data_IF_309700739714
#
_entry.id   IF_309700739714
#
_cell.length_a   1.000
_cell.length_b   1.000
_cell.length_c   1.000
_cell.angle_alpha   90.00
_cell.angle_beta   90.00
_cell.angle_gamma   90.00
#
_symmetry.space_group_name_H-M   'P 1'
#
loop_
_entity.id
_entity.type
_entity.pdbx_description
1 polymer ?
#
# COMPACT_ATOMS: atom_id res chain seq x y z
N UNK A 1 22.44 33.13 6.36
CA UNK A 1 22.78 32.07 5.90
C UNK A 1 22.27 30.80 7.40
N UNK A 2 21.73 30.02 7.11
CA UNK A 2 21.79 29.28 8.23
C UNK A 2 22.61 28.13 8.67
N UNK A 3 23.24 27.78 10.03
CA UNK A 3 24.33 26.82 10.22
C UNK A 3 23.29 25.97 10.98
N UNK A 4 24.38 24.72 11.47
CA UNK A 4 24.56 22.90 12.17
C UNK A 4 24.06 23.72 13.57
N UNK A 5 23.12 23.07 14.57
CA UNK A 5 23.09 23.37 15.65
C UNK A 5 22.46 25.08 15.99
N UNK A 6 22.35 25.68 14.92
CA UNK A 6 21.67 26.85 15.25
C UNK A 6 20.22 26.68 15.56
N UNK A 7 19.34 27.41 16.49
CA UNK A 7 17.73 27.60 17.21
C UNK A 7 17.00 28.58 16.57
N UNK A 8 16.22 28.36 15.37
CA UNK A 8 15.16 29.40 15.17
C UNK A 8 13.91 29.18 15.29
N UNK A 9 13.16 30.34 15.55
CA UNK A 9 12.06 30.40 15.71
C UNK A 9 11.46 29.74 14.04
N UNK A 10 10.38 28.48 13.65
CA UNK A 10 9.86 28.57 12.85
C UNK A 10 8.16 28.12 13.28
N UNK A 11 7.42 28.50 12.18
CA UNK A 11 6.00 28.52 11.63
C UNK A 11 6.11 27.33 10.47
N UNK A 12 5.12 26.35 10.97
CA UNK A 12 5.18 25.20 10.25
C UNK A 12 3.47 26.03 8.90
N UNK A 13 3.81 25.90 7.87
CA UNK A 13 3.04 25.94 7.05
C UNK A 13 2.65 25.34 5.67
N UNK A 14 3.12 24.24 6.06
CA UNK A 14 2.92 22.99 4.54
C UNK A 14 3.29 21.78 5.75
N UNK A 15 2.91 20.65 4.77
CA UNK A 15 3.67 19.38 4.99
C UNK A 15 4.19 18.32 3.66
N UNK A 16 4.95 17.36 3.77
CA UNK A 16 5.45 16.58 2.73
C UNK A 16 4.58 15.54 2.79
N UNK A 17 4.79 14.23 2.08
CA UNK A 17 4.02 13.50 1.96
C UNK A 17 4.77 12.23 2.76
N UNK A 18 6.13 12.38 3.24
CA UNK A 18 6.88 12.01 4.18
C UNK A 18 6.52 12.06 5.80
N UNK A 19 5.62 13.02 5.82
CA UNK A 19 5.34 13.55 7.66
C UNK A 19 6.23 14.49 7.85
N UNK A 20 7.17 15.18 7.15
CA UNK A 20 7.64 16.19 8.02
C UNK A 20 6.78 17.51 7.51
N UNK A 21 6.90 18.72 8.72
CA UNK A 21 6.41 20.05 8.53
C UNK A 21 7.02 20.85 7.84
N UNK A 22 6.69 21.87 7.04
CA UNK A 22 7.45 22.81 5.79
C UNK A 22 6.87 24.37 6.51
N UNK A 23 8.41 24.55 6.96
CA UNK A 23 8.59 26.19 7.20
C UNK A 23 9.57 27.04 6.18
N UNK A 24 9.15 28.49 6.44
CA UNK A 24 9.94 29.12 5.77
C UNK A 24 11.17 29.74 7.04
N UNK A 25 12.57 30.06 6.83
CA UNK A 25 13.12 30.86 7.34
C UNK A 25 14.22 31.77 6.24
N UNK A 26 13.98 33.06 6.29
CA UNK A 26 14.69 33.78 5.15
C UNK A 26 14.56 33.32 3.79
N UNK A 27 13.65 33.02 3.31
CA UNK A 27 13.08 32.16 2.10
C UNK A 27 13.71 30.89 2.02
N UNK A 28 14.44 30.28 2.85
CA UNK A 28 14.94 28.68 2.98
C UNK A 28 13.66 28.02 3.28
N UNK A 29 13.78 26.61 2.79
CA UNK A 29 12.81 25.60 3.10
C UNK A 29 13.43 24.80 4.42
N UNK A 30 12.82 24.68 5.69
CA UNK A 30 12.84 23.71 6.51
C UNK A 30 12.17 22.60 7.06
N UNK A 31 12.17 21.53 6.90
CA UNK A 31 11.78 20.06 6.93
C UNK A 31 11.85 19.69 8.27
N UNK A 32 10.89 19.66 9.53
CA UNK A 32 10.75 19.15 10.63
C UNK A 32 9.56 18.31 10.72
N UNK A 33 10.08 16.87 11.07
CA UNK A 33 9.60 15.99 11.50
C UNK A 33 8.79 15.93 12.84
N UNK A 34 7.54 15.30 12.84
CA UNK A 34 6.79 15.69 14.33
C UNK A 34 6.08 16.99 14.50
N UNK A 35 5.64 18.18 13.50
CA UNK A 35 4.63 19.06 13.49
C UNK A 35 3.34 19.14 12.88
N UNK A 36 2.75 19.69 13.21
CA UNK A 36 1.28 20.12 12.43
C UNK A 36 1.63 21.28 11.62
N UNK A 37 0.66 21.59 10.69
CA UNK A 37 0.11 22.83 10.13
C UNK A 37 0.11 24.10 11.04
N UNK A 38 0.13 25.54 11.26
CA UNK A 38 0.10 25.46 12.38
C UNK A 38 1.04 26.03 13.83
N UNK A 39 2.20 24.91 13.95
CA UNK A 39 2.89 25.39 14.94
C UNK A 39 3.38 26.07 14.91
N UNK A 40 3.92 26.66 15.90
CA UNK A 40 5.31 27.50 15.96
C UNK A 40 6.40 27.25 17.06
N UNK A 41 7.16 26.49 16.26
CA UNK A 41 8.54 25.96 16.91
C UNK A 41 9.56 26.64 17.40
N UNK A 42 10.62 26.61 18.29
CA UNK A 42 12.32 26.50 18.54
C UNK A 42 12.54 25.28 17.80
N UNK A 43 12.90 25.72 16.50
CA UNK A 43 13.52 24.49 15.43
C UNK A 43 15.33 24.27 15.68
N UNK A 44 15.93 23.48 15.90
CA UNK A 44 17.11 22.86 15.70
C UNK A 44 17.97 22.77 14.58
N UNK A 45 18.11 23.49 13.94
CA UNK A 45 18.90 22.98 12.59
C UNK A 45 19.89 21.79 12.55
N UNK A 46 19.28 20.89 11.78
CA UNK A 46 20.38 19.64 11.98
C UNK A 46 21.40 18.85 10.58
N UNK A 47 20.75 19.74 9.44
CA UNK A 47 21.69 19.26 8.75
C UNK A 47 21.15 20.96 7.58
N UNK A 48 22.33 21.12 6.79
CA UNK A 48 22.23 22.11 5.69
C UNK A 48 22.48 21.65 4.96
N UNK A 49 21.77 21.82 4.02
CA UNK A 49 21.35 21.84 2.31
C UNK A 49 21.50 22.75 1.50
N UNK A 50 21.88 22.54 0.13
CA UNK A 50 22.22 23.89 -0.59
C UNK A 50 21.16 24.77 -1.16
N UNK A 51 19.91 24.26 -0.71
CA UNK A 51 18.60 24.71 -1.13
C UNK A 51 17.52 24.46 0.17
N UNK A 52 17.86 23.67 1.07
CA UNK A 52 16.86 23.29 1.80
C UNK A 52 17.95 23.00 3.31
N UNK A 53 16.76 23.27 4.34
CA UNK A 53 17.71 22.39 5.78
C UNK A 53 16.62 21.70 6.53
N UNK A 54 17.31 20.80 7.24
CA UNK A 54 16.49 19.93 8.07
C UNK A 54 16.26 20.33 9.72
N UNK A 55 15.31 20.38 10.14
CA UNK A 55 15.44 20.80 11.63
C UNK A 55 14.67 19.11 12.45
N UNK A 56 14.78 19.77 13.63
CA UNK A 56 14.20 18.90 14.71
C UNK A 56 13.21 20.44 15.70
N UNK A 57 12.04 19.73 16.38
CA UNK A 57 11.42 20.26 17.44
C UNK A 57 12.61 20.32 19.18
N UNK A 58 12.73 21.57 19.14
CA UNK A 58 13.91 22.13 20.45
C UNK A 58 12.65 22.33 21.41
N UNK A 59 11.55 23.16 21.27
CA UNK A 59 10.59 23.33 21.91
C UNK A 59 9.55 23.84 21.08
N UNK A 60 8.16 23.73 21.59
CA UNK A 60 6.75 24.16 20.86
C UNK A 60 6.16 25.39 21.51
N UNK A 61 6.72 26.32 21.02
CA UNK A 61 6.45 27.72 21.39
C UNK A 61 4.51 27.92 21.63
N UNK A 62 3.92 27.23 20.23
CA UNK A 62 2.48 27.41 20.50
C UNK A 62 1.95 26.24 19.10
N UNK A 63 1.66 25.23 19.71
CA UNK A 63 0.82 24.54 19.35
C UNK A 63 -0.33 24.32 18.43
N UNK A 64 0.03 23.86 16.82
CA UNK A 64 -1.42 23.99 16.31
C UNK A 64 -3.12 23.08 17.10
N UNK A 65 -4.05 24.00 16.71
CA UNK A 65 -5.23 23.34 16.90
C UNK A 65 -5.41 21.91 16.61
N UNK A 66 -4.97 21.11 15.60
CA UNK A 66 -5.22 20.15 14.77
C UNK A 66 -4.18 18.60 15.87
N UNK A 67 -3.52 19.37 16.79
CA UNK A 67 -2.33 18.57 17.29
C UNK A 67 -3.28 17.51 18.17
N UNK A 68 -2.59 16.09 18.32
CA UNK A 68 -3.02 15.54 18.95
C UNK A 68 -2.17 14.84 19.93
N UNK A 69 -2.11 14.31 21.01
CA UNK A 69 -1.47 13.67 22.00
C UNK A 69 -1.50 12.06 20.96
N UNK A 70 0.05 11.56 21.19
CA UNK A 70 0.29 10.69 20.67
C UNK A 70 -0.18 9.16 21.27
N UNK A 71 -0.85 8.36 20.82
CA UNK A 71 -1.20 7.51 21.50
C UNK A 71 -0.22 6.04 21.26
N UNK A 72 0.80 5.76 20.45
CA UNK A 72 1.53 4.94 20.16
C UNK A 72 3.11 5.45 20.51
N UNK A 73 3.18 3.91 21.82
CA UNK A 73 4.24 4.21 22.81
C UNK A 73 5.91 4.24 21.35
N UNK A 74 5.82 3.69 20.64
CA UNK A 74 6.77 3.48 19.82
C UNK A 74 7.39 4.80 18.20
N UNK A 75 6.18 5.68 18.42
CA UNK A 75 5.80 6.27 17.34
C UNK A 75 6.69 7.21 16.71
N UNK A 76 8.13 7.51 17.94
CA UNK A 76 8.71 8.50 17.53
C UNK A 76 9.81 7.40 16.67
N UNK A 77 10.28 5.91 17.04
CA UNK A 77 11.03 5.52 16.54
C UNK A 77 10.65 4.66 15.06
N UNK A 78 9.31 3.99 15.26
CA UNK A 78 8.76 3.39 14.06
C UNK A 78 8.30 3.95 12.95
N UNK A 79 8.72 3.23 12.06
CA UNK A 79 8.55 3.71 10.21
C UNK A 79 7.58 3.71 9.64
N UNK A 80 6.35 2.82 10.64
CA UNK A 80 5.32 3.04 9.70
C UNK A 80 3.89 4.17 10.17
N UNK A 81 3.82 4.76 10.69
CA UNK A 81 2.87 6.49 10.69
C UNK A 81 3.78 7.45 10.78
N UNK A 82 3.05 8.10 10.10
CA UNK A 82 4.01 9.88 10.27
C UNK A 82 2.72 10.94 10.29
N UNK A 83 1.48 10.56 10.69
CA UNK A 83 0.45 11.12 10.91
C UNK A 83 -0.62 11.32 12.41
N UNK A 84 0.43 10.10 13.66
CA UNK A 84 -0.76 10.11 14.99
C UNK A 84 -0.74 11.50 15.38
N UNK A 85 0.02 12.00 15.72
CA UNK A 85 0.21 13.57 16.34
C UNK A 85 -0.74 14.85 15.89
N UNK A 86 -1.17 14.59 14.69
CA UNK A 86 -2.63 14.98 14.41
C UNK A 86 -3.87 14.68 14.23
N UNK A 87 -4.75 15.52 14.25
CA UNK A 87 -6.19 14.65 14.18
C UNK A 87 -6.71 14.06 13.02
N UNK A 88 -7.43 13.54 12.67
CA UNK A 88 -7.47 13.04 11.30
C UNK A 88 -8.22 13.69 10.21
N UNK A 89 -9.32 15.53 10.09
CA UNK A 89 -9.64 15.97 9.54
C UNK A 89 -8.31 16.64 8.99
N UNK A 90 -7.14 16.88 9.76
CA UNK A 90 -6.07 17.35 9.49
C UNK A 90 -5.02 16.53 8.01
N UNK A 91 -5.18 15.44 8.84
CA UNK A 91 -4.54 14.33 8.15
C UNK A 91 -5.00 14.51 6.36
N UNK A 92 -6.58 14.26 6.63
CA UNK A 92 -7.06 14.33 5.69
C UNK A 92 -7.07 15.37 4.30
N UNK A 93 -7.35 16.68 4.76
CA UNK A 93 -6.80 18.14 4.44
C UNK A 93 -5.52 17.89 3.73
N UNK A 94 -4.06 17.56 4.30
CA UNK A 94 -3.13 17.53 3.89
C UNK A 94 -2.92 16.54 2.45
N UNK A 95 -3.55 14.92 3.10
CA UNK A 95 -3.14 14.28 1.52
C UNK A 95 -4.12 14.63 0.85
N UNK A 96 -5.12 15.41 0.98
CA UNK A 96 -5.88 16.10 -0.58
C UNK A 96 -5.17 16.97 -1.13
N UNK A 97 -4.30 17.98 -0.40
CA UNK A 97 -3.31 18.86 -0.71
C UNK A 97 -2.37 18.43 -1.34
N UNK A 98 -1.57 17.33 -0.99
CA UNK A 98 -0.60 16.45 -1.71
C UNK A 98 -0.95 16.14 -3.16
N UNK A 99 -2.48 15.68 -3.45
CA UNK A 99 -3.10 15.07 -4.67
C UNK A 99 -3.19 16.66 -5.88
N UNK A 100 -3.77 17.74 -5.10
CA UNK A 100 -3.89 19.06 -6.02
C UNK A 100 -2.41 19.70 -6.11
N UNK A 101 -1.69 19.63 -5.60
CA UNK A 101 -0.15 20.25 -5.74
C UNK A 101 0.41 19.26 -6.58
N UNK A 102 0.16 18.18 -6.85
CA UNK A 102 0.90 17.28 -8.07
C UNK A 102 0.26 17.47 -9.62
N UNK A 103 -1.01 17.03 -9.44
CA UNK A 103 -1.70 17.76 -10.11
C UNK A 103 -1.42 19.56 -11.02
N UNK A 104 -1.82 20.24 -10.35
CA UNK A 104 -1.56 21.10 -10.52
C UNK A 104 0.30 21.99 -10.96
N UNK A 105 1.37 20.95 -10.27
CA UNK A 105 2.49 21.94 -10.34
C UNK A 105 3.43 21.05 -11.22
N UNK A 106 3.20 19.21 -11.25
CA UNK A 106 3.68 18.74 -11.96
C UNK A 106 2.95 17.99 -13.01
N UNK A 107 1.80 17.88 -13.21
CA UNK A 107 0.72 17.62 -14.48
C UNK A 107 0.36 18.89 -15.40
N UNK A 108 0.34 20.27 -14.45
CA UNK A 108 -0.13 21.47 -14.91
C UNK A 108 -1.76 21.21 -15.33
N UNK A 109 -2.59 20.60 -14.42
CA UNK A 109 -3.64 20.07 -14.82
C UNK A 109 -4.45 21.04 -13.67
N UNK A 110 -5.61 20.70 -13.99
CA UNK A 110 -6.87 21.45 -13.36
C UNK A 110 -7.74 20.85 -13.44
N UNK A 111 -8.43 19.66 -13.10
CA UNK A 111 -9.41 19.33 -12.78
C UNK A 111 -10.32 19.58 -12.11
N UNK A 112 -11.74 18.97 -11.81
CA UNK A 112 -12.44 19.18 -10.82
C UNK A 112 -12.21 18.21 -9.57
N UNK A 113 -11.89 18.75 -8.44
CA UNK A 113 -11.86 17.94 -7.26
C UNK A 113 -12.96 17.60 -6.20
N UNK A 114 -13.70 16.26 -6.93
CA UNK A 114 -14.31 15.49 -5.78
C UNK A 114 -14.43 15.65 -4.34
N UNK A 115 -15.34 15.61 -3.37
CA UNK A 115 -14.76 15.33 -2.12
C UNK A 115 -13.99 13.97 -1.88
N UNK A 116 -12.83 14.68 -1.16
CA UNK A 116 -11.53 13.43 -0.56
C UNK A 116 -12.20 12.52 0.38
N UNK A 117 -12.25 11.21 -0.08
CA UNK A 117 -12.76 9.93 0.87
C UNK A 117 -12.10 9.36 1.89
N UNK A 118 -12.23 9.95 3.38
CA UNK A 118 -11.32 9.58 4.13
C UNK A 118 -11.75 8.07 4.99
N UNK A 119 -10.79 7.32 5.23
CA UNK A 119 -10.92 5.92 5.88
C UNK A 119 -11.98 6.03 7.19
N UNK A 120 -12.97 5.07 6.99
CA UNK A 120 -13.75 5.00 8.12
C UNK A 120 -13.38 4.28 9.68
N UNK A 121 -12.14 3.79 9.25
CA UNK A 121 -11.57 2.80 10.14
C UNK A 121 -10.04 3.06 10.07
N UNK A 122 -9.59 3.51 11.41
CA UNK A 122 -8.33 4.31 11.51
C UNK A 122 -7.41 2.97 12.61
N UNK A 123 -8.08 2.14 13.35
CA UNK A 123 -8.23 1.24 14.04
C UNK A 123 -8.18 -0.38 13.34
N UNK A 124 -7.25 -1.21 13.41
CA UNK A 124 -7.20 -2.62 13.14
C UNK A 124 -7.55 -2.93 11.49
N UNK A 125 -7.24 -1.73 10.56
CA UNK A 125 -7.93 -1.93 9.43
C UNK A 125 -6.60 -2.73 8.06
N UNK A 126 -5.80 -2.99 8.90
CA UNK A 126 -4.68 -3.46 7.65
C UNK A 126 -4.62 -4.89 7.86
N UNK A 127 -5.07 -5.70 7.27
CA UNK A 127 -5.32 -7.12 7.29
C UNK A 127 -4.07 -8.06 7.34
N UNK A 128 -2.85 -7.26 6.92
CA UNK A 128 -1.51 -7.93 6.52
C UNK A 128 -0.63 -7.45 7.75
N UNK A 129 0.73 -8.05 8.17
CA UNK A 129 1.38 -7.68 9.18
C UNK A 129 2.36 -9.18 8.09
N UNK A 130 3.77 -7.53 8.12
CA UNK A 130 5.11 -8.36 8.07
C UNK A 130 6.30 -7.95 8.92
N UNK A 131 6.34 -8.72 10.25
CA UNK A 131 6.98 -8.62 11.50
C UNK A 131 8.64 -9.26 11.32
N UNK A 132 9.33 -8.24 11.05
CA UNK A 132 10.71 -8.62 11.02
C UNK A 132 11.12 -9.32 12.60
N UNK A 133 12.08 -10.36 12.53
CA UNK A 133 12.66 -10.77 13.72
C UNK A 133 13.94 -10.28 13.56
N UNK A 134 14.42 -10.48 14.94
CA UNK A 134 15.96 -9.82 14.91
C UNK A 134 16.39 -10.31 16.80
N UNK A 135 17.70 -10.47 16.95
CA UNK A 135 18.23 -10.78 17.98
C UNK A 135 18.41 -8.96 18.84
N UNK A 136 17.81 -8.94 20.20
CA UNK A 136 18.64 -7.73 20.91
C UNK A 136 18.76 -8.20 22.42
N UNK A 137 19.43 -7.96 22.94
CA UNK A 137 19.80 -7.89 24.23
C UNK A 137 19.63 -9.75 25.09
N UNK A 138 20.01 -10.59 23.63
CA UNK A 138 19.93 -11.90 23.87
C UNK A 138 18.83 -12.33 23.81
N UNK A 139 18.03 -12.19 23.56
CA UNK A 139 16.78 -12.52 23.37
C UNK A 139 16.30 -12.26 21.52
N UNK A 140 15.21 -13.26 21.01
CA UNK A 140 14.61 -12.56 19.89
C UNK A 140 13.39 -11.86 19.88
N UNK A 141 13.51 -10.62 19.26
CA UNK A 141 12.54 -9.83 19.63
C UNK A 141 11.67 -9.75 17.45
N UNK A 142 10.09 -9.10 17.91
CA UNK A 142 9.69 -8.82 16.67
C UNK A 142 8.61 -7.47 16.61
N UNK A 143 8.83 -6.64 15.27
CA UNK A 143 7.70 -5.68 15.21
C UNK A 143 7.98 -4.65 14.29
N UNK A 144 8.04 -3.62 13.80
CA UNK A 144 8.36 -3.22 12.74
C UNK A 144 9.51 -1.93 12.21
N UNK A 145 10.20 -2.07 11.42
CA UNK A 145 11.18 -1.34 11.29
C UNK A 145 11.85 0.58 11.63
N UNK A 146 12.67 0.75 12.41
CA UNK A 146 12.60 1.84 12.34
C UNK A 146 12.67 2.98 11.77
N UNK A 147 12.46 3.92 11.33
CA UNK A 147 12.30 5.00 10.55
C UNK A 147 14.02 4.96 10.16
N UNK A 148 14.05 4.66 8.61
CA UNK A 148 15.39 4.96 8.07
C UNK A 148 16.41 4.14 8.27
N UNK A 149 16.14 2.87 8.81
CA UNK A 149 16.77 2.12 9.65
C UNK A 149 15.94 0.21 9.26
N UNK A 150 16.88 -0.71 9.16
CA UNK A 150 16.79 -2.19 9.71
C UNK A 150 16.37 -2.30 10.87
N UNK A 151 16.95 -1.58 11.98
CA UNK A 151 16.53 -1.98 13.15
C UNK A 151 15.39 -1.97 13.78
N UNK A 152 14.88 -3.30 14.55
CA UNK A 152 13.65 -3.76 14.53
C UNK A 152 12.87 -2.91 15.56
N UNK A 153 11.58 -2.32 15.85
CA UNK A 153 11.18 -1.85 17.24
C UNK A 153 10.41 -2.87 17.83
N UNK A 154 10.94 -3.20 18.73
CA UNK A 154 10.45 -4.58 19.63
C UNK A 154 8.43 -3.87 20.33
N UNK A 155 7.96 -4.41 19.28
CA UNK A 155 6.59 -3.52 19.52
C UNK A 155 5.46 -4.39 18.66
N UNK A 156 4.80 -5.52 18.84
CA UNK A 156 3.67 -6.11 18.16
C UNK A 156 2.04 -5.29 18.61
N UNK A 157 2.05 -4.54 19.53
CA UNK A 157 0.85 -3.76 19.85
C UNK A 157 1.03 -3.04 18.85
N UNK A 158 0.44 -3.16 17.79
CA UNK A 158 0.24 -2.05 16.39
C UNK A 158 -1.50 -1.64 16.17
N UNK A 159 -1.69 -0.74 16.12
CA UNK A 159 -3.21 0.09 16.44
C UNK A 159 -3.74 -0.42 14.76
N UNK A 160 -2.88 -0.06 13.54
CA UNK A 160 -3.40 -0.54 12.52
C UNK A 160 -3.21 -2.08 12.35
N UNK A 161 -3.25 -2.79 12.95
CA UNK A 161 -3.02 -4.37 12.96
C UNK A 161 -4.39 -4.58 13.57
N UNK A 162 -5.50 -5.79 13.08
CA UNK A 162 -6.31 -6.64 13.68
C UNK A 162 -5.48 -6.39 15.38
N UNK A 163 -6.50 -6.93 16.45
CA UNK A 163 -5.92 -6.90 17.92
C UNK A 163 -4.96 -8.56 17.75
N UNK A 164 -5.84 -9.72 17.05
CA UNK A 164 -5.29 -11.13 17.33
C UNK A 164 -4.04 -11.09 16.24
N UNK A 165 -3.57 -10.70 15.67
CA UNK A 165 -1.90 -10.70 15.05
C UNK A 165 -0.67 -10.30 16.23
N UNK A 166 -1.05 -9.10 17.03
CA UNK A 166 -0.61 -9.04 18.58
C UNK A 166 -0.23 -10.34 19.20
N UNK A 167 -1.73 -11.15 19.31
CA UNK A 167 -1.74 -12.39 20.09
C UNK A 167 -0.61 -13.31 19.88
N UNK A 168 -1.03 -13.70 17.98
CA UNK A 168 -0.04 -14.73 17.78
C UNK A 168 1.08 -14.23 17.38
N UNK A 169 1.70 -13.25 17.02
CA UNK A 169 2.92 -13.09 17.24
C UNK A 169 3.76 -13.08 18.57
N UNK A 170 3.27 -12.66 19.63
CA UNK A 170 3.80 -12.72 21.10
C UNK A 170 3.66 -14.09 21.39
N UNK A 171 2.82 -15.28 20.82
CA UNK A 171 2.83 -16.68 21.44
C UNK A 171 3.97 -17.46 20.66
N UNK A 172 3.87 -16.85 19.04
CA UNK A 172 5.67 -17.18 18.26
C UNK A 172 6.93 -16.91 19.01
N UNK A 173 6.69 -15.84 19.57
CA UNK A 173 8.08 -14.96 19.96
C UNK A 173 8.48 -15.83 21.53
N UNK A 174 7.36 -15.88 22.27
CA UNK A 174 7.35 -16.46 23.45
C UNK A 174 8.01 -18.48 22.81
N UNK A 175 7.43 -18.93 21.79
CA UNK A 175 8.13 -19.99 21.35
C UNK A 175 9.62 -20.27 21.34
N UNK A 176 9.55 -19.25 19.96
CA UNK A 176 11.17 -18.78 19.76
C UNK A 176 12.28 -18.57 20.72
N UNK A 177 12.09 -17.43 21.58
CA UNK A 177 12.77 -17.63 22.64
C UNK A 177 13.08 -19.30 23.56
N UNK A 178 11.55 -19.67 24.18
CA UNK A 178 11.87 -20.67 24.72
C UNK A 178 12.44 -21.77 24.32
N UNK A 179 12.46 -21.91 22.64
CA UNK A 179 13.34 -23.00 22.37
C UNK A 179 14.38 -22.20 22.01
N UNK A 180 14.88 -21.16 21.78
CA UNK A 180 16.23 -20.83 21.60
C UNK A 180 16.36 -20.50 20.18
N UNK A 181 15.45 -20.33 19.22
CA UNK A 181 15.36 -20.52 18.19
C UNK A 181 16.08 -18.88 17.84
N UNK A 182 17.65 -19.39 16.52
CA UNK A 182 17.88 -18.25 16.35
C UNK A 182 17.32 -17.60 15.43
N UNK A 183 17.25 -15.79 15.68
CA UNK A 183 16.76 -14.88 14.75
C UNK A 183 17.54 -14.69 13.52
N UNK A 184 17.35 -14.68 12.05
CA UNK A 184 18.13 -14.11 10.93
C UNK A 184 19.00 -12.65 11.12
N UNK A 185 20.81 -12.94 10.89
CA UNK A 185 20.87 -11.94 11.19
C UNK A 185 21.49 -11.50 9.52
N UNK A 186 21.51 -10.30 8.94
CA UNK A 186 21.00 -9.76 7.52
C UNK A 186 22.59 -9.50 7.59
N UNK A 187 23.73 -9.21 8.46
CA UNK A 187 25.34 -9.14 8.69
C UNK A 187 25.81 -10.28 8.33
N UNK A 188 25.62 -11.16 9.11
CA UNK A 188 26.06 -12.61 9.39
C UNK A 188 25.65 -13.27 8.34
N UNK A 189 24.57 -13.17 7.89
CA UNK A 189 23.69 -14.15 6.84
C UNK A 189 23.16 -15.57 8.31
N UNK A 190 23.64 -15.46 9.26
CA UNK A 190 23.34 -16.60 10.08
C UNK A 190 21.77 -16.69 10.65
N UNK A 191 21.22 -17.80 11.30
CA UNK A 191 20.15 -17.82 12.29
C UNK A 191 19.21 -18.28 11.33
N UNK A 192 17.63 -18.72 11.91
CA UNK A 192 16.47 -19.58 11.41
C UNK A 192 15.20 -18.61 10.77
N UNK A 193 14.95 -17.48 11.59
CA UNK A 193 13.50 -17.14 11.78
C UNK A 193 13.51 -16.05 11.02
N UNK A 194 13.59 -15.10 9.63
CA UNK A 194 13.54 -13.66 9.37
C UNK A 194 12.31 -12.86 9.56
N UNK A 195 11.11 -13.58 9.48
CA UNK A 195 10.22 -13.01 9.39
C UNK A 195 8.49 -13.53 10.05
N UNK A 196 8.02 -12.89 10.69
CA UNK A 196 6.46 -13.54 11.02
C UNK A 196 5.69 -12.79 9.75
N UNK A 197 4.83 -13.61 8.97
CA UNK A 197 3.82 -12.75 7.96
C UNK A 197 2.57 -13.36 8.58
N UNK A 198 1.90 -12.54 8.99
CA UNK A 198 0.28 -12.47 9.38
C UNK A 198 -0.23 -12.08 8.14
N UNK A 199 -1.43 -12.47 7.75
CA UNK A 199 -2.53 -12.00 6.96
C UNK A 199 -4.39 -12.27 6.98
N UNK A 200 -5.14 -11.77 7.30
CA UNK A 200 -6.51 -11.85 7.62
C UNK A 200 -7.47 -11.65 6.25
N UNK A 201 -8.24 -12.54 6.40
CA UNK A 201 -9.48 -12.10 5.29
C UNK A 201 -10.60 -11.10 6.74
N UNK A 202 -10.73 -9.51 5.83
CA UNK A 202 -11.44 -8.96 6.71
C UNK A 202 -12.79 -9.50 6.73
N UNK A 203 -13.63 -10.16 5.88
CA UNK A 203 -14.91 -10.36 6.02
C UNK A 203 -15.24 -11.96 6.13
N UNK A 204 -14.10 -12.44 5.99
CA UNK A 204 -14.03 -13.85 6.40
C UNK A 204 -13.58 -14.40 7.55
N UNK A 205 -12.61 -13.29 8.37
CA UNK A 205 -12.25 -13.56 9.11
C UNK A 205 -10.99 -14.93 9.46
N UNK A 206 -10.94 -15.45 7.74
CA UNK A 206 -10.03 -16.09 8.22
C UNK A 206 -8.22 -15.59 8.38
N UNK A 207 -7.50 -16.62 9.01
CA UNK A 207 -6.54 -16.27 9.15
C UNK A 207 -5.33 -17.17 8.08
N UNK A 208 -4.26 -16.61 7.63
CA UNK A 208 -3.09 -17.10 7.72
C UNK A 208 -1.79 -16.94 7.81
N UNK A 209 -0.80 -17.81 9.25
CA UNK A 209 0.25 -17.40 9.26
C UNK A 209 1.65 -17.58 8.50
N UNK A 210 2.38 -16.77 8.14
CA UNK A 210 3.90 -17.90 7.45
C UNK A 210 5.03 -17.54 8.13
N UNK A 211 5.61 -18.45 8.62
CA UNK A 211 6.77 -18.29 9.09
C UNK A 211 7.91 -18.01 7.96
N UNK A 212 8.52 -17.14 7.97
CA UNK A 212 9.77 -17.03 7.05
C UNK A 212 10.88 -17.25 7.33
N UNK A 213 11.52 -18.01 6.51
CA UNK A 213 12.50 -19.05 7.28
C UNK A 213 14.61 -19.00 6.30
N UNK A 214 15.05 -19.25 6.65
CA UNK A 214 16.37 -18.86 5.87
C UNK A 214 16.41 -20.71 5.36
N UNK A 215 15.97 -22.23 6.16
CA UNK A 215 16.18 -23.07 5.34
C UNK A 215 14.76 -23.85 5.93
N UNK A 216 14.26 -24.82 4.60
CA UNK A 216 12.94 -25.68 5.27
C UNK A 216 13.65 -26.61 5.32
N UNK A 217 14.33 -27.18 5.76
CA UNK A 217 14.63 -28.39 5.72
C UNK A 217 14.59 -28.46 7.69
N UNK A 218 14.89 -27.22 8.39
CA UNK A 218 15.05 -26.89 9.55
C UNK A 218 13.41 -26.97 10.18
N UNK A 219 12.38 -26.64 9.33
CA UNK A 219 10.79 -26.39 9.91
C UNK A 219 10.68 -26.85 11.01
N UNK A 220 10.68 -28.37 11.14
CA UNK A 220 10.51 -29.12 11.75
C UNK A 220 10.39 -28.68 13.63
N UNK A 221 11.67 -27.86 13.58
CA UNK A 221 11.89 -27.34 14.92
C UNK A 221 10.17 -26.10 15.64
N UNK A 222 9.60 -26.01 14.47
CA UNK A 222 8.58 -25.45 14.58
C UNK A 222 7.19 -26.77 14.76
N UNK A 223 7.02 -27.90 14.53
CA UNK A 223 6.10 -28.96 14.38
C UNK A 223 5.06 -28.66 16.43
N UNK A 224 5.90 -28.25 17.17
CA UNK A 224 4.77 -28.13 18.59
C UNK A 224 3.89 -26.58 18.29
N UNK A 225 4.82 -25.33 17.70
CA UNK A 225 3.93 -24.48 17.42
C UNK A 225 2.94 -24.40 16.58
N UNK A 226 3.10 -25.26 15.26
CA UNK A 226 1.81 -25.24 14.32
C UNK A 226 0.68 -25.83 15.50
N UNK A 227 0.72 -26.92 16.29
CA UNK A 227 0.26 -27.61 16.88
C UNK A 227 -0.53 -26.84 17.98
N UNK A 228 0.31 -26.07 18.91
CA UNK A 228 -0.28 -24.70 19.89
C UNK A 228 -1.13 -23.86 18.90
N UNK A 229 -0.80 -23.11 17.87
CA UNK A 229 -1.37 -22.08 17.56
C UNK A 229 -2.78 -22.77 16.73
N UNK A 230 -2.82 -24.22 15.88
CA UNK A 230 -4.47 -24.28 15.07
C UNK A 230 -5.14 -24.95 16.66
N UNK A 231 -4.40 -24.85 17.46
CA UNK A 231 -5.62 -25.56 19.14
C UNK A 231 -5.89 -24.03 19.86
N UNK A 232 -5.31 -22.70 19.78
CA UNK A 232 -5.48 -21.97 20.28
C UNK A 232 -6.80 -21.20 19.05
N UNK A 233 -6.31 -21.05 18.14
CA UNK A 233 -6.76 -20.09 17.10
C UNK A 233 -7.51 -20.92 16.52
N UNK A 234 -8.96 -21.01 16.45
CA UNK A 234 -9.92 -21.49 15.40
C UNK A 234 -9.87 -21.21 14.31
N UNK A 235 -9.64 -19.86 13.93
CA UNK A 235 -9.66 -18.96 12.16
C UNK A 235 -8.06 -19.16 11.74
N UNK A 236 -7.10 -19.97 12.43
CA UNK A 236 -6.20 -20.53 11.30
C UNK A 236 -6.53 -21.68 10.92
N UNK A 237 -6.77 -20.65 9.55
CA UNK A 237 -7.05 -21.76 8.24
C UNK A 237 -6.04 -22.48 7.25
N UNK A 238 -4.70 -21.45 7.58
CA UNK A 238 -3.55 -22.04 7.07
C UNK A 238 -2.30 -21.44 7.82
N UNK A 239 -1.15 -22.17 7.98
CA UNK A 239 0.15 -22.26 8.58
C UNK A 239 1.35 -22.46 7.22
N UNK A 240 2.12 -21.74 6.80
CA UNK A 240 3.03 -22.12 5.75
C UNK A 240 4.47 -21.19 6.19
N UNK A 241 5.46 -22.71 5.69
CA UNK A 241 6.81 -21.64 5.74
C UNK A 241 7.32 -21.30 4.33
N UNK A 242 7.66 -20.48 4.28
CA UNK A 242 8.15 -19.80 2.95
C UNK A 242 10.27 -19.52 3.49
N UNK A 243 10.45 -20.31 2.31
CA UNK A 243 12.16 -20.29 2.33
C UNK A 243 12.76 -18.73 1.89
N UNK A 244 12.99 -18.20 2.76
CA UNK A 244 14.36 -16.77 2.10
C UNK A 244 15.40 -17.12 2.71
N UNK A 245 16.73 -17.89 2.14
CA UNK A 245 17.81 -17.72 2.07
C UNK A 245 18.88 -16.60 1.60
N UNK A 246 17.95 -15.99 0.97
CA UNK A 246 18.44 -14.58 0.05
C UNK A 246 19.11 -13.58 0.79
N UNK A 247 20.37 -12.82 0.62
CA UNK A 247 20.57 -11.54 1.39
C UNK A 247 20.10 -10.05 0.05
N UNK A 248 18.56 -9.92 0.53
CA UNK A 248 17.78 -9.17 -0.17
C UNK A 248 16.83 -8.42 0.76
N UNK A 249 16.22 -7.28 0.26
CA UNK A 249 15.33 -6.48 0.86
C UNK A 249 13.43 -7.18 0.53
N UNK A 250 13.60 -8.63 -0.14
CA UNK A 250 12.49 -9.03 -0.17
C UNK A 250 12.34 -10.11 0.58
N UNK A 251 11.07 -9.94 1.34
CA UNK A 251 10.65 -10.70 2.51
C UNK A 251 10.47 -11.88 2.46
N UNK A 252 9.05 -12.47 1.10
CA UNK A 252 9.81 -14.03 0.71
C UNK A 252 10.36 -13.92 -0.11
N UNK A 253 10.39 -15.74 -0.22
CA UNK A 253 11.40 -16.28 -1.55
C UNK A 253 10.18 -17.20 -2.06
N UNK A 254 10.66 -17.47 -2.80
CA UNK A 254 9.45 -18.56 -4.08
C UNK A 254 9.14 -19.99 -3.08
N UNK A 255 9.86 -20.20 -2.74
CA UNK A 255 9.23 -22.15 -2.02
C UNK A 255 8.50 -21.63 -0.99
N UNK A 256 7.23 -22.28 -0.37
CA UNK A 256 6.31 -22.56 0.42
C UNK A 256 6.42 -23.73 0.28
N UNK A 257 5.61 -24.11 1.92
CA UNK A 257 5.61 -25.36 2.11
C UNK A 257 4.13 -25.22 3.18
N UNK A 258 3.46 -26.26 3.02
CA UNK A 258 2.13 -25.82 4.07
C UNK A 258 2.39 -26.91 5.10
N UNK A 259 2.18 -26.49 6.14
CA UNK A 259 2.37 -27.03 7.60
C UNK A 259 0.79 -27.30 7.99
N UNK A 260 -0.22 -26.84 7.99
CA UNK A 260 -1.41 -26.92 8.32
C UNK A 260 -2.67 -26.07 7.27
N UNK A 261 -3.57 -26.90 7.26
CA UNK A 261 -4.72 -26.75 6.45
C UNK A 261 -4.27 -25.79 4.67
N UNK A 262 -4.71 -25.21 4.20
CA UNK A 262 -4.44 -24.65 2.84
C UNK A 262 -3.07 -24.14 2.84
N UNK A 263 -2.78 -23.57 1.31
CA UNK A 263 -1.59 -22.99 1.54
C UNK A 263 -2.46 -21.33 0.95
N UNK A 264 -3.67 -20.91 0.88
CA UNK A 264 -4.73 -20.25 0.53
C UNK A 264 -5.10 -19.70 2.05
N UNK A 265 -6.27 -18.61 2.21
CA UNK A 265 -6.87 -17.97 2.65
C UNK A 265 -7.89 -17.42 1.33
N UNK A 266 -9.43 -17.30 1.93
CA UNK A 266 -10.45 -16.57 1.29
C UNK A 266 -10.96 -15.47 2.13
N UNK A 267 -11.16 -14.43 1.28
CA UNK A 267 -12.00 -13.14 1.88
C UNK A 267 -12.92 -12.87 0.75
N UNK A 268 -13.33 -11.93 1.41
CA UNK A 268 -14.57 -11.12 0.20
C UNK A 268 -14.35 -9.83 -0.40
N UNK A 269 -14.17 -9.62 -2.12
CA UNK A 269 -13.94 -8.24 -1.88
C UNK A 269 -15.04 -7.75 -3.21
N UNK A 270 -15.96 -6.64 -2.76
CA UNK A 270 -16.90 -6.29 -3.47
C UNK A 270 -18.09 -7.54 -3.90
N UNK A 271 -18.10 -8.19 -3.09
CA UNK A 271 -18.78 -9.19 -3.55
C UNK A 271 -18.32 -10.70 -4.06
N UNK A 272 -17.02 -10.59 -4.56
CA UNK A 272 -16.43 -11.77 -4.51
C UNK A 272 -15.55 -12.31 -3.86
N UNK A 273 -15.62 -13.97 -3.89
CA UNK A 273 -14.74 -14.45 -3.43
C UNK A 273 -13.32 -14.41 -4.08
N UNK A 274 -12.25 -14.31 -3.21
CA UNK A 274 -11.10 -14.09 -3.36
C UNK A 274 -10.16 -15.09 -2.73
N UNK A 275 -9.74 -15.51 -3.46
CA UNK A 275 -8.30 -16.31 -2.95
C UNK A 275 -7.02 -15.86 -2.70
N UNK A 276 -6.65 -15.99 -1.80
CA UNK A 276 -5.22 -15.35 -1.26
C UNK A 276 -4.16 -15.94 -0.84
N UNK A 277 -2.81 -15.95 -1.21
CA UNK A 277 -1.94 -16.98 -0.87
C UNK A 277 -0.87 -16.01 -0.64
N UNK A 278 0.26 -16.09 -0.01
CA UNK A 278 1.44 -15.44 1.02
C UNK A 278 1.78 -14.54 0.05
N UNK A 279 2.23 -14.89 -1.54
CA UNK A 279 3.02 -13.97 -2.63
C UNK A 279 1.75 -13.34 -3.36
N UNK A 280 0.47 -13.42 -3.02
CA UNK A 280 -0.68 -12.94 -3.52
C UNK A 280 -0.98 -11.33 -3.28
N UNK A 281 -0.83 -9.90 -4.25
CA UNK A 281 -1.15 -8.96 -4.13
C UNK A 281 -2.80 -9.18 -3.66
N UNK A 282 -2.98 -8.47 -2.57
CA UNK A 282 -3.83 -7.90 -1.68
C UNK A 282 -4.10 -6.87 -1.03
N UNK A 283 -4.98 -5.25 -1.53
CA UNK A 283 -5.49 -4.65 -0.60
C UNK A 283 -5.29 -4.52 0.79
N UNK A 284 -4.52 -3.89 1.56
CA UNK A 284 -4.18 -4.15 3.07
C UNK A 284 -5.55 -3.59 3.86
N UNK A 285 -6.39 -2.38 3.32
CA UNK A 285 -7.11 -2.55 3.77
C UNK A 285 -8.65 -2.82 3.28
N UNK A 286 -9.03 -3.73 3.16
CA UNK A 286 -10.15 -4.31 2.49
C UNK A 286 -11.49 -3.03 2.36
N UNK A 287 -11.93 -2.76 3.26
CA UNK A 287 -13.22 -1.49 3.18
C UNK A 287 -12.61 -0.63 2.22
N UNK A 288 -11.97 -0.16 2.36
CA UNK A 288 -11.60 1.20 2.19
C UNK A 288 -11.28 0.91 0.23
N UNK A 289 -10.53 -0.23 -0.30
CA UNK A 289 -10.36 -0.55 -1.45
C UNK A 289 -11.96 -1.16 -1.79
N UNK A 290 -12.66 -1.72 -1.23
CA UNK A 290 -14.00 -1.48 -2.07
C UNK A 290 -14.67 -0.67 -2.19
N UNK A 291 -14.38 0.93 -1.42
CA UNK A 291 -15.05 1.98 -1.46
C UNK A 291 -13.84 2.15 -2.86
N UNK A 292 -12.82 2.45 -2.92
CA UNK A 292 -12.12 2.88 -3.94
C UNK A 292 -12.21 2.21 -5.26
N UNK A 293 -12.75 0.93 -5.20
CA UNK A 293 -13.24 0.18 -6.38
C UNK A 293 -14.68 0.65 -7.04
N UNK A 294 -15.82 0.88 -5.95
CA UNK A 294 -16.99 1.59 -6.35
C UNK A 294 -16.69 2.75 -6.95
N UNK A 295 -15.63 3.50 -6.28
CA UNK A 295 -15.56 5.39 -7.07
C UNK A 295 -14.72 4.97 -8.64
N UNK A 296 -14.20 4.21 -8.62
CA UNK A 296 -13.61 3.79 -9.92
C UNK A 296 -14.88 3.21 -10.90
N UNK A 297 -15.85 2.41 -10.67
CA UNK A 297 -16.75 1.87 -11.07
C UNK A 297 -17.57 3.37 -11.55
N UNK A 298 -18.10 4.13 -10.56
CA UNK A 298 -18.85 5.21 -10.93
C UNK A 298 -18.30 5.42 -12.49
N UNK A 299 -17.26 5.91 -11.98
CA UNK A 299 -16.33 7.32 -12.90
C UNK A 299 -16.14 6.03 -14.18
N UNK A 300 -15.99 4.97 -14.07
CA UNK A 300 -16.35 3.77 -15.47
C UNK A 300 -17.90 3.80 -16.21
N UNK A 301 -18.83 4.60 -14.94
CA UNK A 301 -20.17 4.41 -16.08
C UNK A 301 -20.75 3.29 -16.81
N UNK A 302 -20.45 2.16 -16.31
CA UNK A 302 -20.31 1.07 -17.06
C UNK A 302 -21.84 0.38 -16.96
N UNK A 303 -22.90 0.37 -18.41
CA UNK A 303 -24.31 0.15 -18.52
C UNK A 303 -24.13 -1.42 -18.81
N UNK A 304 -23.21 -2.56 -18.98
CA UNK A 304 -23.50 -3.60 -19.38
C UNK A 304 -23.28 -4.09 -20.72
N UNK A 305 -22.94 -2.92 -21.74
CA UNK A 305 -22.33 -3.37 -23.07
C UNK A 305 -21.40 -3.05 -23.71
N UNK A 306 -19.85 -2.60 -22.19
CA UNK A 306 -19.02 -1.99 -22.31
C UNK A 306 -17.97 -3.50 -22.80
N UNK A 307 -16.99 -3.43 -23.80
CA UNK A 307 -15.87 -4.07 -23.43
C UNK A 307 -14.82 -2.88 -22.65
N UNK A 308 -14.52 -3.70 -21.24
CA UNK A 308 -13.32 -2.65 -20.10
C UNK A 308 -11.92 -3.59 -20.22
N UNK A 309 -10.98 -2.86 -20.40
CA UNK A 309 -9.89 -3.58 -20.53
C UNK A 309 -9.31 -3.06 -18.88
N UNK A 310 -8.61 -3.91 -17.82
CA UNK A 310 -8.34 -3.70 -16.77
C UNK A 310 -6.56 -3.96 -17.19
N UNK A 311 -6.02 -2.68 -17.18
CA UNK A 311 -4.41 -2.47 -17.25
C UNK A 311 -3.76 -2.87 -15.81
N UNK A 312 -2.97 -4.19 -15.44
CA UNK A 312 -2.45 -4.12 -14.38
C UNK A 312 -3.33 -5.09 -13.39
N UNK A 313 -3.48 -5.75 -13.55
CA UNK A 313 -5.34 -6.52 -12.97
C UNK A 313 -4.78 -7.14 -12.03
N UNK A 314 -3.51 -7.53 -11.61
CA UNK A 314 -3.17 -8.35 -10.57
C UNK A 314 -4.15 -9.55 -10.87
N UNK A 315 -4.52 -10.16 -9.33
CA UNK A 315 -5.11 -11.27 -9.24
C UNK A 315 -6.96 -10.61 -9.37
N UNK A 316 -7.07 -10.10 -10.52
CA UNK A 316 -8.69 -9.44 -11.20
C UNK A 316 -9.50 -8.76 -10.30
N UNK A 317 -8.91 -8.30 -9.23
CA UNK A 317 -10.03 -8.07 -7.95
C UNK A 317 -10.26 -6.57 -8.70
N UNK A 318 -9.97 -5.92 -8.89
CA UNK A 318 -10.99 -4.70 -9.89
C UNK A 318 -11.94 -5.05 -11.14
N UNK A 319 -11.00 -5.51 -12.13
CA UNK A 319 -12.01 -6.18 -13.15
C UNK A 319 -13.44 -7.05 -12.72
N UNK A 320 -13.00 -7.70 -12.00
CA UNK A 320 -14.25 -9.06 -11.35
C UNK A 320 -15.24 -8.02 -10.83
N UNK A 321 -15.01 -7.15 -9.65
CA UNK A 321 -15.65 -5.90 -9.09
C UNK A 321 -16.73 -5.45 -10.10
N UNK A 322 -16.33 -5.29 -11.17
CA UNK A 322 -17.32 -5.23 -12.53
C UNK A 322 -17.46 -5.69 -13.49
N UNK A 323 -17.24 -6.97 -13.80
CA UNK A 323 -17.63 -8.00 -14.52
C UNK A 323 -18.94 -8.27 -14.52
N UNK A 324 -19.81 -7.70 -13.62
CA UNK A 324 -21.43 -7.98 -14.12
C UNK A 324 -22.09 -6.95 -14.38
N UNK A 325 -20.98 -5.95 -14.80
CA UNK A 325 -21.57 -4.45 -15.31
C UNK A 325 -20.94 -4.17 -16.84
N UNK A 326 -20.05 -5.42 -17.34
CA UNK A 326 -19.68 -4.94 -18.88
C UNK A 326 -20.08 -6.12 -19.56
N UNK A 327 -20.15 -5.87 -20.90
CA UNK A 327 -20.16 -7.18 -21.73
C UNK A 327 -19.02 -8.01 -21.92
N UNK A 328 -18.04 -7.51 -21.62
CA UNK A 328 -16.35 -8.31 -21.83
C UNK A 328 -15.57 -7.61 -21.13
N UNK A 329 -14.77 -8.35 -20.07
CA UNK A 329 -13.78 -8.22 -19.47
C UNK A 329 -12.09 -8.34 -19.85
N UNK A 330 -11.07 -7.77 -20.47
CA UNK A 330 -10.20 -8.11 -20.32
C UNK A 330 -8.99 -7.50 -19.10
N UNK A 331 -8.49 -8.48 -18.78
CA UNK A 331 -7.19 -8.55 -17.52
C UNK A 331 -5.79 -8.24 -17.80
N UNK A 332 -4.81 -7.73 -17.52
CA UNK A 332 -3.76 -7.75 -18.23
C UNK A 332 -2.81 -7.64 -16.86
N UNK A 333 -1.56 -8.77 -16.68
CA UNK A 333 -1.03 -8.43 -15.78
C UNK A 333 0.44 -9.32 -16.31
N UNK A 334 1.61 -8.10 -15.30
CA UNK A 334 2.65 -9.23 -16.16
C UNK A 334 3.38 -10.74 -15.58
N UNK A 335 3.01 -10.66 -14.45
CA UNK A 335 2.89 -11.78 -13.07
C UNK A 335 2.05 -12.89 -13.58
N UNK A 336 2.59 -13.88 -13.82
CA UNK A 336 1.76 -15.23 -14.39
C UNK A 336 1.50 -16.01 -12.99
N UNK A 337 1.98 -15.79 -12.02
CA UNK A 337 0.59 -16.28 -10.57
C UNK A 337 -0.32 -15.67 -10.47
N UNK A 338 -0.04 -14.34 -10.39
CA UNK A 338 -1.30 -13.63 -10.52
C UNK A 338 -2.47 -13.50 -11.60
N UNK A 339 -1.97 -13.52 -13.06
CA UNK A 339 -3.36 -14.05 -13.79
C UNK A 339 -3.82 -15.71 -13.18
N UNK A 340 -2.77 -16.25 -13.13
CA UNK A 340 -3.31 -17.63 -12.57
C UNK A 340 -4.37 -17.60 -11.35
N UNK A 341 -3.89 -17.12 -9.98
CA UNK A 341 -5.33 -16.71 -9.13
C UNK A 341 -6.50 -15.23 -10.19
N UNK A 342 -6.31 -15.18 -10.75
CA UNK A 342 -7.49 -13.63 -11.66
C UNK A 342 -8.70 -14.94 -12.38
N UNK A 343 -7.59 -15.85 -12.93
CA UNK A 343 -8.59 -16.64 -13.56
C UNK A 343 -9.07 -18.00 -12.36
N UNK A 344 -8.94 -17.91 -11.44
CA UNK A 344 -9.51 -19.25 -10.14
C UNK A 344 -10.51 -18.15 -9.57
N UNK A 345 -10.20 -16.47 -9.51
CA UNK A 345 -10.99 -16.17 -8.68
C UNK A 345 -12.32 -15.76 -10.17
N UNK A 346 -12.07 -15.87 -11.22
CA UNK A 346 -13.21 -15.27 -11.98
C UNK A 346 -14.14 -16.97 -12.16
N UNK A 347 -13.70 -18.10 -12.13
CA UNK A 347 -14.20 -19.29 -12.24
C UNK A 347 -15.22 -19.49 -10.76
N UNK A 348 -14.50 -19.14 -9.56
CA UNK A 348 -15.04 -19.42 -8.19
C UNK A 348 -16.15 -18.14 -7.95
N UNK A 349 -16.09 -17.24 -9.15
CA UNK A 349 -17.20 -16.16 -8.77
C UNK A 349 -18.42 -16.56 -10.00
N UNK A 350 -18.16 -17.30 -10.78
CA UNK A 350 -19.13 -17.51 -11.91
C UNK A 350 -19.12 -16.34 -13.09
N UNK A 351 -17.79 -15.95 -13.38
CA UNK A 351 -17.52 -14.76 -13.97
C UNK A 351 -16.98 -15.79 -15.59
N UNK A 352 -17.76 -15.72 -16.79
CA UNK A 352 -17.83 -16.38 -18.10
C UNK A 352 -17.10 -15.34 -18.98
N UNK A 353 -17.53 -14.13 -18.92
CA UNK A 353 -16.99 -13.01 -19.71
C UNK A 353 -16.01 -12.20 -19.59
N UNK A 354 -14.79 -12.70 -18.72
CA UNK A 354 -14.07 -12.54 -18.56
C UNK A 354 -12.88 -13.10 -19.67
N UNK A 355 -11.34 -12.72 -19.48
CA UNK A 355 -10.15 -13.07 -20.73
C UNK A 355 -9.17 -11.99 -19.50
N UNK A 356 -7.85 -13.09 -18.94
CA UNK A 356 -6.84 -12.46 -19.00
C UNK A 356 -5.25 -13.01 -19.08
N UNK A 357 -4.93 -12.43 -19.67
CA UNK A 357 -3.36 -12.00 -20.71
C UNK A 357 -2.38 -11.96 -19.73
N UNK A 358 -1.63 -12.88 -19.54
CA UNK A 358 -0.05 -13.06 -19.09
C UNK A 358 0.85 -11.90 -20.00
N UNK A 359 1.58 -10.77 -19.34
CA UNK A 359 2.50 -10.11 -20.56
C UNK A 359 2.63 -8.67 -20.34
N UNK A 360 3.51 -7.73 -20.47
CA UNK A 360 3.78 -6.29 -20.19
C UNK A 360 2.92 -5.72 -20.74
N UNK A 361 2.28 -4.29 -20.20
CA UNK A 361 0.80 -3.88 -20.24
C UNK A 361 1.17 -3.68 -21.74
N UNK A 362 2.12 -2.73 -22.00
CA UNK A 362 2.28 -1.51 -23.37
C UNK A 362 2.29 -2.75 -24.99
N UNK A 363 2.94 -3.82 -24.83
CA UNK A 363 3.08 -4.81 -25.27
C UNK A 363 1.91 -5.88 -25.61
N UNK A 364 1.20 -5.70 -24.50
CA UNK A 364 -0.14 -6.80 -24.45
C UNK A 364 -0.94 -5.69 -25.17
N UNK A 365 -1.13 -4.42 -24.99
CA UNK A 365 -2.18 -2.93 -25.64
C UNK A 365 -1.33 -3.01 -26.74
N UNK A 366 -0.49 -2.86 -27.20
CA UNK A 366 -0.19 -3.47 -28.75
C UNK A 366 -1.02 -4.43 -29.47
N UNK A 367 -0.37 -5.39 -29.42
CA UNK A 367 -0.79 -6.93 -29.63
C UNK A 367 -2.95 -6.88 -29.57
N UNK A 368 -3.67 -6.00 -28.70
CA UNK A 368 -4.99 -6.06 -28.38
C UNK A 368 -5.35 -5.19 -29.79
N UNK A 369 -4.67 -3.81 -29.50
CA UNK A 369 -5.05 -3.25 -30.47
C UNK A 369 -4.69 -3.79 -31.99
N UNK A 370 -3.73 -4.40 -32.67
CA UNK A 370 -3.68 -4.48 -33.42
C UNK A 370 -4.21 -5.97 -34.12
N UNK A 371 -5.02 -6.59 -33.05
CA UNK A 371 -6.19 -7.64 -33.08
C UNK A 371 -7.60 -7.12 -33.35
N UNK A 372 -7.67 -5.37 -33.68
CA UNK A 372 -9.15 -4.82 -33.65
C UNK A 372 -9.51 -4.73 -32.59
N UNK A 373 -9.27 -5.16 -31.08
CA UNK A 373 -9.57 -4.69 -30.11
C UNK A 373 -10.17 -3.34 -29.51
N UNK A 374 -11.17 -2.96 -29.14
CA UNK A 374 -11.35 -1.29 -28.89
C UNK A 374 -12.22 -1.22 -27.91
N UNK A 375 -11.57 -1.30 -26.22
CA UNK A 375 -12.27 -0.83 -25.31
C UNK A 375 -12.65 0.22 -25.41
N UNK A 376 -13.97 0.23 -24.83
CA UNK A 376 -14.98 1.33 -24.74
C UNK A 376 -13.97 2.06 -23.22
N UNK A 377 -14.12 0.84 -22.14
CA UNK A 377 -13.51 1.80 -20.75
C UNK A 377 -12.26 0.66 -20.66
N UNK A 378 -10.99 1.83 -20.38
CA UNK A 378 -9.50 1.39 -19.77
C UNK A 378 -9.86 1.61 -18.16
N UNK A 379 -9.43 0.77 -17.48
CA UNK A 379 -8.89 1.01 -16.22
C UNK A 379 -7.43 0.22 -16.00
N UNK A 380 -6.84 1.26 -14.88
CA UNK A 380 -5.62 1.22 -14.91
C UNK A 380 -4.97 1.46 -13.59
N UNK A 381 -4.26 0.14 -12.94
CA UNK A 381 -3.65 1.01 -11.44
C UNK A 381 -2.26 0.09 -11.32
N UNK A 382 -1.55 1.63 -12.37
CA UNK A 382 -0.01 1.14 -12.12
C UNK A 382 0.86 0.76 -11.07
N UNK A 383 2.26 0.18 -10.95
CA UNK A 383 2.81 0.19 -9.61
C UNK A 383 3.39 1.71 -9.05
N UNK A 384 3.82 2.07 -8.33
CA UNK A 384 4.22 3.73 -8.54
C UNK A 384 4.74 4.01 -9.05
N UNK A 385 5.79 3.59 -10.26
CA UNK A 385 6.63 4.41 -11.13
C UNK A 385 5.19 5.02 -12.60
N UNK A 386 4.30 4.34 -12.27
CA UNK A 386 3.36 4.90 -12.96
C UNK A 386 3.62 4.01 -14.35
N UNK A 387 2.33 4.43 -15.13
CA UNK A 387 2.46 3.82 -16.52
C UNK A 387 4.11 4.03 -17.29
N UNK A 388 4.40 2.81 -17.94
CA UNK A 388 5.26 3.15 -19.31
C UNK A 388 4.43 4.27 -20.34
N UNK A 389 5.26 4.66 -21.18
CA UNK A 389 4.88 5.86 -22.36
C UNK A 389 3.69 5.18 -23.29
N UNK A 390 4.77 3.68 -23.72
CA UNK A 390 4.05 3.25 -25.27
C UNK A 390 2.83 2.75 -24.06
N UNK A 391 2.29 2.37 -23.10
CA UNK A 391 0.96 1.80 -22.98
C UNK A 391 0.20 2.69 -22.73
N UNK A 392 0.98 4.22 -22.31
CA UNK A 392 -0.15 5.26 -22.39
C UNK A 392 -0.65 5.34 -24.04
N UNK A 393 0.38 5.40 -24.81
CA UNK A 393 0.09 5.64 -26.28
C UNK A 393 -0.80 4.36 -26.82
N UNK A 394 -0.60 3.21 -26.31
CA UNK A 394 -1.44 2.21 -26.98
C UNK A 394 -3.24 2.42 -26.29
N UNK A 395 -2.81 2.62 -24.44
CA UNK A 395 -4.50 2.98 -24.50
C UNK A 395 -5.27 4.56 -25.00
N UNK A 396 -4.53 5.38 -25.45
CA UNK A 396 -4.95 6.49 -26.41
C UNK A 396 -5.51 5.89 -27.96
N UNK A 397 -4.29 5.38 -28.26
CA UNK A 397 -4.62 4.26 -29.94
C UNK A 397 -5.88 3.65 -29.96
N UNK A 398 -6.23 3.26 -28.93
CA UNK A 398 -7.55 2.29 -28.76
C UNK A 398 -8.77 2.61 -28.72
N UNK A 399 -8.54 4.48 -28.18
CA UNK A 399 -9.62 5.45 -28.22
C UNK A 399 -10.63 4.88 -27.82
N UNK A 400 -10.74 4.51 -26.70
CA UNK A 400 -11.68 4.44 -25.26
C UNK A 400 -12.84 5.76 -25.31
N UNK A 401 -13.60 5.77 -24.62
CA UNK A 401 -14.57 6.62 -23.98
C UNK A 401 -14.41 7.41 -23.13
N UNK A 402 -13.07 6.45 -22.17
CA UNK A 402 -13.57 6.96 -20.92
C UNK A 402 -12.23 6.39 -20.22
N UNK A 403 -11.07 6.48 -19.94
CA UNK A 403 -10.13 5.81 -18.89
C UNK A 403 -10.16 6.57 -17.68
N UNK A 404 -10.09 5.50 -16.96
CA UNK A 404 -9.97 5.20 -15.39
C UNK A 404 -8.54 5.06 -14.84
N UNK A 405 -7.94 5.80 -14.14
CA UNK A 405 -6.59 5.67 -13.28
C UNK A 405 -6.49 6.00 -11.68
N UNK A 406 -6.24 4.46 -11.44
CA UNK A 406 -6.00 4.39 -10.04
C UNK A 406 -4.62 4.76 -9.77
N UNK A 407 -4.10 5.13 -8.88
CA UNK A 407 -3.10 5.37 -8.25
C UNK A 407 -2.35 5.60 -6.10
N UNK A 408 -1.43 4.98 -6.13
CA UNK A 408 -0.89 5.13 -5.15
C UNK A 408 0.18 6.44 -4.99
N UNK A 409 0.45 7.06 -6.34
CA UNK A 409 1.24 8.10 -6.21
C UNK A 409 1.26 8.88 -7.19
N UNK A 410 0.40 10.09 -6.90
CA UNK A 410 -0.35 11.10 -6.94
C UNK A 410 0.41 11.83 -8.19
N UNK A 411 1.64 11.66 -7.45
CA UNK A 411 2.66 12.59 -8.71
C UNK A 411 2.86 12.14 -9.89
N UNK A 412 2.88 10.61 -10.05
CA UNK A 412 3.19 10.11 -11.53
C UNK A 412 1.81 9.74 -11.62
N UNK A 413 0.59 9.57 -11.03
CA UNK A 413 -0.69 10.17 -11.97
C UNK A 413 -0.91 11.27 -12.75
N UNK A 414 -0.86 11.91 -11.78
CA UNK A 414 -0.60 13.61 -12.52
C UNK A 414 0.11 13.81 -13.73
N UNK A 415 1.37 13.41 -14.04
CA UNK A 415 2.39 13.14 -15.26
C UNK A 415 1.36 12.19 -15.97
N UNK A 416 1.09 10.94 -15.71
CA UNK A 416 0.68 10.18 -16.85
C UNK A 416 -0.43 10.45 -17.73
N UNK A 417 -1.61 11.44 -16.37
CA UNK A 417 -2.42 12.11 -17.26
C UNK A 417 -2.09 13.16 -17.88
N UNK A 418 -1.42 14.24 -17.29
CA UNK A 418 -1.02 15.05 -18.73
C UNK A 418 -0.15 14.47 -20.15
N UNK A 419 0.72 13.29 -19.97
CA UNK A 419 0.77 12.74 -21.55
C UNK A 419 -0.72 11.99 -21.96
N UNK A 420 -1.68 11.53 -21.24
CA UNK A 420 -3.00 11.54 -21.97
C UNK A 420 -3.69 12.73 -22.89
N UNK A 421 -3.69 13.66 -21.63
CA UNK A 421 -4.12 15.05 -21.96
C UNK A 421 -3.43 15.35 -23.75
N UNK A 422 -2.44 15.22 -23.88
CA UNK A 422 -1.39 15.34 -25.32
C UNK A 422 -1.91 14.04 -26.37
N UNK A 423 -2.25 13.42 -26.23
CA UNK A 423 -2.71 11.88 -26.59
C UNK A 423 -4.70 12.29 -27.15
N UNK A 424 -4.87 13.18 -26.74
CA UNK A 424 -6.62 13.15 -26.62
C UNK A 424 -7.54 13.36 -25.84
N UNK A 425 -6.98 13.33 -24.66
CA UNK A 425 -8.38 13.02 -23.44
C UNK A 425 -8.06 14.10 -22.41
N UNK A 426 -8.99 14.79 -21.48
CA UNK A 426 -9.22 15.35 -20.76
C UNK A 426 -9.26 14.80 -19.42
N UNK A 427 -8.36 14.91 -18.65
CA UNK A 427 -8.67 15.01 -16.83
C UNK A 427 -10.16 15.58 -16.40
N UNK A 428 -10.65 15.20 -16.43
CA UNK A 428 -12.21 15.71 -16.08
C UNK A 428 -12.27 15.91 -14.37
N UNK A 429 -12.33 14.63 -13.56
CA UNK A 429 -12.32 14.30 -12.03
C UNK A 429 -11.23 13.47 -11.53
N UNK A 430 -10.91 13.86 -10.06
CA UNK A 430 -10.21 13.78 -9.56
C UNK A 430 -10.03 13.45 -8.06
N UNK A 431 -10.32 12.20 -7.36
CA UNK A 431 -10.47 11.71 -5.96
C UNK A 431 -9.61 11.28 -5.47
N UNK A 432 -9.14 11.62 -4.27
CA UNK A 432 -9.04 11.23 -3.00
C UNK A 432 -9.04 10.48 -2.22
N UNK A 433 -8.48 9.07 -1.95
CA UNK A 433 -9.10 8.04 -1.17
C UNK A 433 -7.79 7.37 0.29
N UNK A 434 -7.99 7.83 1.08
CA UNK A 434 -7.42 6.98 2.12
C UNK A 434 -7.29 5.82 2.60
N UNK A 435 -6.68 4.81 1.65
CA UNK A 435 -6.72 3.09 2.24
C UNK A 435 -5.36 3.19 3.54
N UNK A 436 -5.06 4.17 3.60
CA UNK A 436 -3.76 3.84 4.71
C UNK A 436 -3.70 5.18 5.95
N UNK A 437 -4.71 5.23 6.39
CA UNK A 437 -4.87 6.39 7.71
C UNK A 437 -3.83 6.48 9.08
N UNK A 438 -2.84 7.69 9.11
CA UNK A 438 -1.66 7.65 9.63
C UNK A 438 -0.56 7.58 9.07
N UNK A 439 -0.92 7.62 7.67
CA UNK A 439 0.40 7.15 6.85
C UNK A 439 0.40 8.51 5.76
N UNK A 440 1.61 8.90 5.48
CA UNK A 440 1.55 9.85 4.46
C UNK A 440 1.13 8.69 3.19
N UNK A 441 1.14 7.78 3.24
CA UNK A 441 -0.30 7.64 1.56
C UNK A 441 -1.37 7.81 1.26
N UNK A 442 -1.58 8.16 -0.17
CA UNK A 442 -2.96 8.43 -0.20
C UNK A 442 -3.17 7.99 -2.06
N UNK A 443 -4.31 7.23 -2.15
CA UNK A 443 -4.74 6.83 -3.44
C UNK A 443 -5.69 8.28 -4.22
N UNK A 444 -5.54 8.22 -5.24
CA UNK A 444 -6.24 8.90 -6.22
C UNK A 444 -6.98 7.95 -7.43
N UNK A 445 -8.40 8.61 -7.53
CA UNK A 445 -8.72 8.00 -8.98
C UNK A 445 -9.23 9.11 -9.34
N UNK A 446 -8.88 9.07 -10.99
CA UNK A 446 -9.11 9.71 -11.71
C UNK A 446 -9.73 9.28 -13.22
N UNK A 447 -10.72 10.52 -13.38
CA UNK A 447 -11.54 10.42 -14.63
C UNK A 447 -10.72 10.47 -15.88
N UNK A 448 -10.92 10.62 -16.56
CA UNK A 448 -10.29 11.19 -18.50
C UNK A 448 -11.68 10.41 -19.40
N UNK A 449 -11.98 11.64 -20.02
CA UNK A 449 -12.84 11.41 -21.08
C UNK A 449 -12.06 11.89 -22.29
N UNK A 450 -12.89 10.97 -23.40
CA UNK A 450 -11.94 11.29 -24.59
C UNK A 450 -12.52 12.86 -25.10
N UNK A 451 -11.67 13.53 -25.61
CA UNK A 451 -11.79 14.74 -26.21
C UNK A 451 -12.53 14.68 -27.63
N UNK A 452 -13.74 14.73 -28.20
CA UNK A 452 -14.65 14.78 -29.56
C UNK A 452 -14.20 15.86 -29.95
N UNK A 453 -13.40 15.65 -31.33
CA UNK A 453 -12.68 16.46 -32.34
C UNK A 453 -14.41 17.05 -33.13
#
# INVERSE_FOLDING_TARGET
MLKKNEIIRLEISGMTNEGNGVGKHEGIAVFVPFTVIGDVIECRIVKVCKTYCYGIIENIVSGSVERMENDCPVYSKCGGCCFRHMNYEEECRVKEQFIKDSFERIGKLYPEYDSFEGCEQLVGYRNKAQYPVAEQDGRAVCGFYSRRSHRVCDHTDCALQPAIFKSIADDIMAYVNKRKIKAYNEETGSGLLRHIYLRRGEHSGEIMVCLVITDLKKRGVFDALVGELCKKYADIKSIVFNENSRKTNCILGQKLVTAYGSDTIHDTMCGNDIEISPLSFYQVNTIQAERLYEIAADYAQLTGKETLLDLYCGAGTIGLSMSKKVKKLIGVEIIQPAIDNAKRNAAANNVTNAEFICGDAGKIAEILYSRGERPDVIIADPARKGCMRDALEYMAKMSPDRIVMISCNHATAARDCAVLEELGYKTVKVKGVDLFGRTGHVECVVLMSRVQK
#
